data_IF_354053425543
#
_entry.id   IF_354053425543
#
_cell.length_a   1.000
_cell.length_b   1.000
_cell.length_c   1.000
_cell.angle_alpha   90.00
_cell.angle_beta   90.00
_cell.angle_gamma   90.00
#
_symmetry.space_group_name_H-M   'P 1'
#
loop_
_entity.id
_entity.type
_entity.pdbx_description
1 polymer ?
#
# COMPACT_ATOMS: atom_id res chain seq x y z
N UNK A 1 3.77 -8.86 8.00
CA UNK A 1 4.72 -7.48 8.41
C UNK A 1 4.61 -6.61 7.74
N UNK A 2 4.40 -4.90 7.90
CA UNK A 2 4.32 -4.08 6.89
C UNK A 2 5.31 -3.36 7.10
N UNK A 3 6.47 -3.44 5.78
CA UNK A 3 7.60 -2.67 5.78
C UNK A 3 8.14 -1.89 4.78
N UNK A 4 8.60 -0.87 4.72
CA UNK A 4 9.22 -0.15 3.44
C UNK A 4 8.89 -0.79 2.40
N UNK A 5 8.79 -0.77 1.71
CA UNK A 5 8.55 -0.98 -0.04
C UNK A 5 7.76 -2.16 -0.49
N UNK A 6 6.93 -2.70 0.81
CA UNK A 6 5.61 -3.48 1.06
C UNK A 6 4.87 -2.97 -0.30
N UNK A 7 3.79 -4.05 -1.18
CA UNK A 7 2.73 -3.72 -1.97
C UNK A 7 1.44 -3.78 -0.69
N UNK A 8 1.03 -3.00 -0.51
CA UNK A 8 -0.11 -2.96 0.22
C UNK A 8 -2.01 -2.68 -0.61
N UNK A 9 -2.99 -2.66 0.27
CA UNK A 9 -3.98 -2.78 -0.27
C UNK A 9 -4.99 -1.78 1.10
N UNK A 10 -5.33 -1.02 0.74
CA UNK A 10 -6.41 -0.31 1.94
C UNK A 10 -7.24 -0.91 2.01
N UNK A 11 -7.74 -1.85 3.14
CA UNK A 11 -9.01 -2.52 3.95
C UNK A 11 -9.90 -2.46 4.58
N UNK A 12 -9.71 -0.97 5.11
CA UNK A 12 -10.86 -0.35 5.67
C UNK A 12 -11.73 0.21 4.74
N UNK A 13 -13.31 -0.26 4.88
CA UNK A 13 -14.22 -0.15 3.83
C UNK A 13 -14.74 1.30 4.07
N UNK A 14 -14.37 2.04 5.44
CA UNK A 14 -14.77 3.09 5.62
C UNK A 14 -13.92 4.33 5.26
N UNK A 15 -12.86 3.90 4.75
CA UNK A 15 -11.80 5.14 4.17
C UNK A 15 -11.78 5.05 2.31
N UNK A 16 -11.73 6.44 2.25
CA UNK A 16 -11.97 6.97 1.04
C UNK A 16 -11.65 6.44 -0.05
N UNK A 17 -10.22 5.54 0.62
CA UNK A 17 -9.17 4.91 -0.56
C UNK A 17 -9.34 3.27 -0.42
N UNK A 18 -10.79 3.13 0.16
CA UNK A 18 -10.51 1.66 0.18
C UNK A 18 -10.09 1.05 -1.03
N UNK A 19 -9.51 -0.64 -1.17
CA UNK A 19 -9.28 -1.08 -2.32
C UNK A 19 -8.32 -0.42 -3.45
N UNK A 20 -7.36 0.27 -3.05
CA UNK A 20 -6.49 1.36 -3.63
C UNK A 20 -5.08 0.35 -2.83
N UNK A 21 -4.51 0.01 -4.26
CA UNK A 21 -2.99 -0.28 -3.90
C UNK A 21 -1.86 0.63 -3.66
N UNK A 22 -0.95 0.62 -2.80
CA UNK A 22 0.32 1.22 -3.24
C UNK A 22 1.63 0.33 -2.53
N UNK A 23 2.44 1.19 -2.92
CA UNK A 23 4.15 1.03 -1.83
C UNK A 23 4.53 1.51 -0.94
N UNK A 24 4.53 1.15 0.29
CA UNK A 24 4.89 1.42 1.92
C UNK A 24 6.47 2.69 0.98
N UNK A 25 6.40 3.60 1.74
CA UNK A 25 7.83 4.43 1.72
C UNK A 25 8.03 4.72 2.88
N UNK A 26 7.47 4.58 3.93
CA UNK A 26 7.32 4.97 5.48
C UNK A 26 6.81 3.86 6.43
N UNK A 27 7.64 3.34 7.43
CA UNK A 27 6.51 2.79 8.38
C UNK A 27 7.29 3.33 10.03
N UNK A 28 6.43 4.04 10.70
CA UNK A 28 6.36 5.03 11.78
C UNK A 28 5.33 5.06 12.97
N UNK A 29 5.31 4.33 14.09
CA UNK A 29 4.61 4.59 15.22
C UNK A 29 3.26 3.78 14.46
N UNK A 30 3.47 2.38 14.17
CA UNK A 30 2.22 2.41 13.64
C UNK A 30 1.43 2.28 12.62
N UNK A 31 2.15 3.72 11.70
CA UNK A 31 1.67 3.47 10.61
C UNK A 31 2.46 3.85 9.18
N UNK A 32 1.92 3.89 8.31
CA UNK A 32 2.73 3.07 6.74
C UNK A 32 2.13 4.66 5.83
N UNK A 33 3.41 5.27 5.51
CA UNK A 33 2.99 6.22 4.53
C UNK A 33 3.09 5.79 2.99
N UNK A 34 1.75 5.76 2.44
CA UNK A 34 1.68 4.54 0.97
C UNK A 34 1.56 5.84 0.28
N UNK A 35 2.39 5.41 -0.76
CA UNK A 35 2.36 5.70 -1.97
C UNK A 35 1.67 5.36 -3.53
N UNK A 36 0.31 6.31 -3.68
CA UNK A 36 -0.19 5.52 -5.03
C UNK A 36 -0.32 5.95 -5.80
N UNK A 37 0.12 5.53 -7.19
CA UNK A 37 0.54 6.14 -8.54
C UNK A 37 -0.64 5.66 -9.82
N UNK A 38 -1.09 6.75 -10.06
CA UNK A 38 -2.02 6.17 -11.37
C UNK A 38 -1.18 6.55 -12.57
N UNK A 39 -2.02 6.93 -13.43
CA UNK A 39 -1.18 7.26 -14.74
C UNK A 39 -0.71 8.81 -15.05
N UNK A 40 -1.37 9.70 -14.62
CA UNK A 40 -0.91 10.91 -14.59
C UNK A 40 -0.79 11.67 -13.15
N UNK A 41 -0.50 10.82 -11.89
CA UNK A 41 -0.55 11.66 -10.66
C UNK A 41 0.00 9.94 -9.80
N UNK A 42 0.73 11.18 -8.83
CA UNK A 42 0.80 9.93 -7.41
C UNK A 42 0.51 10.70 -6.09
N UNK A 43 0.21 10.32 -4.89
CA UNK A 43 -0.21 10.60 -3.88
C UNK A 43 0.33 9.91 -2.67
N UNK A 44 0.88 10.57 -1.83
CA UNK A 44 1.58 9.87 -0.38
C UNK A 44 0.24 10.43 0.27
N UNK A 45 -0.26 9.07 0.94
CA UNK A 45 -0.94 9.10 2.40
C UNK A 45 -0.28 8.14 3.65
N UNK A 46 -1.10 8.84 4.58
CA UNK A 46 -0.64 7.41 5.76
C UNK A 46 -1.59 7.42 6.27
N UNK A 47 -1.67 5.87 6.38
CA UNK A 47 -2.79 5.02 7.26
C UNK A 47 -2.08 4.27 8.40
N UNK A 48 -3.11 3.72 9.35
CA UNK A 48 -2.77 3.27 10.24
C UNK A 48 -2.29 1.25 9.38
N UNK A 49 -1.37 0.63 10.54
CA UNK A 49 -0.73 -0.77 10.07
C UNK A 49 -2.22 -1.29 9.87
N UNK A 50 -3.34 -1.10 10.38
CA UNK A 50 -4.36 -1.87 11.00
C UNK A 50 -5.18 -2.02 9.43
N UNK A 51 -5.19 -0.84 9.08
CA UNK A 51 -6.36 -0.52 7.79
C UNK A 51 -5.59 -1.04 6.17
N UNK A 52 -4.02 -1.43 6.84
CA UNK A 52 -3.69 -1.99 5.10
C UNK A 52 -3.42 -3.46 5.42
N UNK A 53 -3.66 -4.43 4.07
CA UNK A 53 -2.56 -5.70 3.71
C UNK A 53 -1.74 -6.01 3.03
N UNK A 54 -1.23 -6.70 3.45
CA UNK A 54 -0.04 -6.65 1.92
C UNK A 54 -0.61 -7.51 0.91
N UNK A 55 -0.02 -7.00 -0.33
CA UNK A 55 -0.55 -7.50 -1.49
C UNK A 55 0.50 -8.68 -2.26
N UNK A 56 0.07 -9.33 -2.13
CA UNK A 56 1.38 -10.48 -3.01
C UNK A 56 1.16 -9.84 -4.58
N UNK A 57 2.37 -10.05 -4.39
CA UNK A 57 2.73 -8.70 -5.95
C UNK A 57 3.78 -9.80 -7.02
N UNK A 58 4.32 -11.13 -6.24
CA UNK A 58 5.06 -11.81 -7.07
C UNK A 58 4.15 -12.89 -8.46
N UNK A 59 3.80 -12.73 -8.10
CA UNK A 59 3.33 -12.85 -9.73
C UNK A 59 3.84 -12.40 -10.34
N UNK A 60 4.38 -12.23 -9.77
CA UNK A 60 5.01 -11.90 -10.46
C UNK A 60 5.48 -11.52 -10.45
N UNK A 61 6.15 -11.64 -10.11
CA UNK A 61 6.04 -11.73 -9.94
C UNK A 61 6.77 -12.08 -10.74
N UNK A 62 6.38 -12.45 -11.06
CA UNK A 62 6.35 -12.80 -11.76
C UNK A 62 6.56 -12.31 -11.79
N UNK A 63 6.08 -12.35 -12.43
CA UNK A 63 6.23 -12.26 -13.00
C UNK A 63 6.34 -12.22 -13.73
N UNK A 64 6.68 -12.74 -13.74
CA UNK A 64 7.11 -12.60 -14.59
C UNK A 64 7.16 -12.60 -14.89
N UNK A 65 7.65 -12.96 -15.31
CA UNK A 65 7.43 -13.08 -15.60
C UNK A 65 7.69 -13.12 -16.32
#
# INVERSE_FOLDING_TARGET
MILPGSAVQVKNSNDTYYGYQGLVQRVTDGKAAVLFEGGNWDKLVTFRLSDLEIVETTAGRKKAK
#
